data_IF_053529134940
#
_entry.id   IF_053529134940
#
_cell.length_a   1.000
_cell.length_b   1.000
_cell.length_c   1.000
_cell.angle_alpha   90.00
_cell.angle_beta   90.00
_cell.angle_gamma   90.00
#
_symmetry.space_group_name_H-M   'P 1'
#
loop_
_entity.id
_entity.type
_entity.pdbx_description
1 polymer ?
#
# COMPACT_ATOMS: atom_id res chain seq x y z
N UNK A 1 22.30 -3.43 -19.83
CA UNK A 1 20.85 -4.65 -19.25
C UNK A 1 20.46 -3.64 -18.81
N UNK A 2 18.73 -3.80 -18.63
CA UNK A 2 17.72 -3.31 -17.66
C UNK A 2 18.18 -3.24 -16.41
N UNK A 3 19.13 -4.34 -16.12
CA UNK A 3 19.47 -4.11 -14.48
C UNK A 3 20.15 -3.39 -13.84
N UNK A 4 21.43 -3.09 -15.26
CA UNK A 4 22.25 -1.95 -14.42
C UNK A 4 22.07 -0.60 -14.71
N UNK A 5 20.83 -0.39 -15.30
CA UNK A 5 19.89 1.04 -15.81
C UNK A 5 18.99 0.97 -14.54
N UNK A 6 18.59 0.21 -14.20
CA UNK A 6 17.88 0.30 -12.89
C UNK A 6 18.44 0.38 -11.71
N UNK A 7 19.77 -0.21 -11.17
CA UNK A 7 20.52 0.45 -10.09
C UNK A 7 21.32 1.56 -10.29
N UNK A 8 21.49 2.36 -11.55
CA UNK A 8 22.13 3.02 -11.54
C UNK A 8 20.98 4.56 -11.89
N UNK A 9 20.02 4.71 -11.86
CA UNK A 9 18.56 4.92 -11.87
C UNK A 9 18.06 5.58 -10.24
N UNK A 10 18.22 3.96 -9.73
CA UNK A 10 18.28 4.47 -7.88
C UNK A 10 18.94 5.04 -7.37
N UNK A 11 20.21 4.85 -8.05
CA UNK A 11 21.48 5.71 -7.26
C UNK A 11 21.49 7.40 -7.11
N UNK A 12 21.36 7.17 -8.56
CA UNK A 12 20.45 8.88 -8.91
C UNK A 12 19.38 9.44 -8.13
N UNK A 13 18.39 8.49 -7.98
CA UNK A 13 16.98 8.96 -7.09
C UNK A 13 17.27 8.96 -5.37
N UNK A 14 18.21 8.31 -5.13
CA UNK A 14 18.85 8.16 -3.72
C UNK A 14 19.57 9.12 -3.41
N UNK A 15 20.10 10.25 -4.50
CA UNK A 15 21.78 10.78 -4.25
C UNK A 15 21.15 11.81 -3.56
N UNK A 16 22.21 12.26 -2.72
CA UNK A 16 22.23 13.79 -2.22
C UNK A 16 21.44 14.88 -2.91
N UNK A 17 21.88 14.85 -4.26
CA UNK A 17 21.68 15.94 -5.19
C UNK A 17 20.56 15.39 -6.22
N UNK A 18 19.40 14.73 -5.89
CA UNK A 18 18.88 13.81 -6.83
C UNK A 18 18.41 15.51 -8.10
N UNK A 19 18.12 16.61 -7.48
CA UNK A 19 17.74 17.30 -8.97
C UNK A 19 18.91 17.33 -9.90
N UNK A 20 20.32 17.51 -9.16
CA UNK A 20 21.20 17.70 -10.00
C UNK A 20 21.51 16.37 -11.44
N UNK A 21 21.33 15.04 -10.66
CA UNK A 21 21.04 14.06 -11.52
C UNK A 21 19.67 14.20 -12.25
N UNK A 22 18.54 14.39 -11.77
CA UNK A 22 17.85 14.51 -12.69
C UNK A 22 17.62 15.12 -14.01
N UNK A 23 18.21 16.25 -13.83
CA UNK A 23 18.09 17.97 -14.54
C UNK A 23 19.24 17.25 -15.84
N UNK A 24 20.62 17.05 -16.37
CA UNK A 24 21.02 16.14 -17.41
C UNK A 24 20.33 15.25 -17.84
N UNK A 25 19.54 14.27 -17.26
CA UNK A 25 18.74 12.94 -17.63
C UNK A 25 17.31 13.32 -18.17
N UNK A 26 16.69 14.67 -18.66
CA UNK A 26 15.81 15.13 -18.41
C UNK A 26 15.95 15.31 -20.14
N UNK A 27 17.18 16.54 -19.53
CA UNK A 27 17.27 17.30 -20.36
C UNK A 27 18.15 17.38 -22.12
N UNK A 28 18.56 15.78 -21.79
CA UNK A 28 20.00 15.25 -22.89
C UNK A 28 18.05 13.87 -23.41
N UNK A 29 17.07 13.50 -22.93
CA UNK A 29 15.95 12.80 -22.87
C UNK A 29 16.47 11.35 -22.98
N UNK A 30 17.61 11.31 -22.29
CA UNK A 30 17.92 9.61 -21.59
C UNK A 30 16.95 8.78 -20.88
N UNK A 31 16.11 9.48 -20.91
CA UNK A 31 14.71 8.54 -20.11
C UNK A 31 14.08 7.81 -21.17
N UNK A 32 13.98 8.13 -22.56
CA UNK A 32 13.41 8.31 -23.75
C UNK A 32 13.95 6.32 -24.21
N UNK A 33 15.20 6.16 -23.27
CA UNK A 33 15.67 4.47 -23.66
C UNK A 33 15.32 3.81 -22.45
N UNK A 34 15.03 4.10 -21.37
CA UNK A 34 14.33 3.13 -20.11
C UNK A 34 13.34 3.51 -20.27
N UNK A 35 12.93 1.79 -19.29
CA UNK A 35 11.69 1.19 -19.13
C UNK A 35 10.71 1.76 -18.96
N UNK A 36 9.80 2.53 -19.66
CA UNK A 36 8.46 2.51 -20.19
C UNK A 36 8.43 4.06 -19.51
N UNK A 37 9.50 4.64 -19.68
CA UNK A 37 9.66 6.39 -19.14
C UNK A 37 9.60 7.11 -20.73
N UNK A 38 9.03 6.94 -21.96
CA UNK A 38 9.35 7.64 -22.78
C UNK A 38 8.45 8.70 -22.78
N UNK A 39 7.47 8.14 -22.80
CA UNK A 39 6.36 9.26 -22.86
C UNK A 39 6.13 10.10 -21.41
N UNK A 40 7.16 9.83 -20.87
CA UNK A 40 6.89 10.46 -19.09
C UNK A 40 7.74 11.73 -18.72
N UNK A 41 8.26 12.48 -19.49
CA UNK A 41 8.83 13.83 -19.31
C UNK A 41 8.38 14.82 -18.20
N UNK A 42 7.04 14.75 -18.60
CA UNK A 42 6.03 15.68 -17.99
C UNK A 42 5.92 15.34 -16.78
N UNK A 43 6.11 14.16 -16.07
CA UNK A 43 5.96 13.39 -14.50
C UNK A 43 7.63 13.08 -14.09
N UNK A 44 8.77 13.06 -15.06
CA UNK A 44 10.27 13.07 -14.29
C UNK A 44 10.66 14.62 -13.93
N UNK A 45 9.76 15.86 -14.44
CA UNK A 45 9.92 17.13 -13.92
C UNK A 45 9.20 17.30 -12.84
N UNK A 46 7.32 16.50 -12.61
CA UNK A 46 7.41 17.05 -11.51
C UNK A 46 7.95 16.16 -10.05
N UNK A 47 8.93 14.96 -10.63
CA UNK A 47 9.85 14.23 -9.44
C UNK A 47 11.10 15.19 -8.92
N UNK A 48 11.55 15.76 -10.28
CA UNK A 48 12.20 16.67 -9.98
C UNK A 48 12.28 17.90 -8.75
N UNK A 49 10.91 18.55 -9.59
CA UNK A 49 10.26 19.70 -8.34
C UNK A 49 10.52 18.93 -7.02
N UNK A 50 10.07 17.75 -6.69
CA UNK A 50 9.44 17.52 -5.28
C UNK A 50 10.59 18.51 -4.42
N UNK A 51 10.48 18.54 -2.94
CA UNK A 51 11.45 18.91 -2.07
C UNK A 51 12.88 18.35 -2.04
N UNK A 52 13.96 19.41 -1.72
CA UNK A 52 15.09 18.91 -1.64
C UNK A 52 15.74 17.69 -0.24
N UNK A 53 14.88 17.26 0.14
CA UNK A 53 14.76 16.20 1.27
C UNK A 53 15.42 14.89 0.31
N UNK A 54 16.47 13.95 0.91
CA UNK A 54 17.10 12.61 0.46
C UNK A 54 16.55 11.88 0.68
N UNK A 55 15.60 11.00 -0.46
CA UNK A 55 15.58 9.75 -0.24
C UNK A 55 16.21 8.84 0.53
N UNK A 56 14.99 8.15 1.59
CA UNK A 56 16.09 6.73 2.07
C UNK A 56 16.49 5.20 1.79
N UNK A 57 15.06 5.25 0.97
CA UNK A 57 15.19 3.93 0.52
C UNK A 57 14.90 3.69 -0.96
N UNK A 58 14.84 2.74 -1.52
CA UNK A 58 14.78 2.04 -2.41
C UNK A 58 12.57 2.17 -3.00
N UNK A 59 12.22 1.60 -1.72
CA UNK A 59 10.69 1.51 -2.15
C UNK A 59 10.17 3.15 -2.36
N UNK A 60 10.53 4.62 -1.72
CA UNK A 60 10.46 5.51 -1.35
C UNK A 60 10.54 6.19 -2.52
N UNK A 61 11.03 5.98 -2.96
CA UNK A 61 12.53 6.40 -4.68
C UNK A 61 11.40 5.86 -5.48
N UNK A 62 10.88 4.62 -5.79
CA UNK A 62 9.70 4.20 -6.90
C UNK A 62 8.75 4.33 -6.23
N UNK A 63 8.15 4.91 -5.07
CA UNK A 63 6.64 5.45 -4.71
C UNK A 63 6.80 6.47 -5.31
N UNK A 64 7.60 7.58 -4.56
CA UNK A 64 7.83 9.16 -5.41
C UNK A 64 7.52 9.12 -6.78
N UNK A 65 8.64 8.44 -7.72
CA UNK A 65 8.31 8.53 -9.15
C UNK A 65 6.80 7.71 -9.92
N UNK A 66 6.30 6.85 -8.88
CA UNK A 66 4.94 6.19 -9.41
C UNK A 66 4.12 7.26 -9.09
N UNK A 67 3.88 8.29 -8.28
CA UNK A 67 3.23 8.96 -8.14
C UNK A 67 3.34 10.50 -8.81
N UNK A 68 4.39 10.57 -8.77
CA UNK A 68 5.23 11.86 -10.25
C UNK A 68 4.69 11.62 -11.53
N UNK A 69 4.84 10.34 -12.01
CA UNK A 69 4.03 9.81 -13.50
C UNK A 69 2.81 9.34 -13.13
N UNK A 70 2.04 9.90 -12.56
CA UNK A 70 0.50 9.46 -12.02
C UNK A 70 0.05 8.07 -13.03
N UNK A 71 0.84 7.34 -12.62
CA UNK A 71 0.35 5.86 -13.12
C UNK A 71 -1.05 5.17 -12.14
N UNK A 72 -1.91 4.81 -13.21
CA UNK A 72 -3.01 4.52 -12.89
C UNK A 72 -2.65 3.22 -11.93
N UNK A 73 -3.69 2.60 -11.13
CA UNK A 73 -3.05 1.49 -10.09
C UNK A 73 -2.53 -0.08 -10.84
N UNK A 74 -3.61 -0.26 -12.27
CA UNK A 74 -3.85 -1.41 -12.67
C UNK A 74 -2.23 -1.19 -13.60
N UNK A 75 -1.36 0.11 -13.96
CA UNK A 75 -0.42 -0.29 -14.85
C UNK A 75 0.89 -0.39 -13.87
N UNK A 76 0.88 0.03 -12.53
CA UNK A 76 2.25 -0.35 -11.40
C UNK A 76 2.73 -1.00 -11.51
N UNK A 77 2.27 -2.88 -11.27
CA UNK A 77 2.73 -3.82 -11.27
C UNK A 77 3.56 -3.71 -12.78
N UNK A 78 2.77 -3.75 -13.65
CA UNK A 78 3.72 -3.92 -15.35
C UNK A 78 4.70 -2.92 -15.12
N UNK A 79 4.57 -1.58 -15.10
CA UNK A 79 5.92 -0.58 -15.24
C UNK A 79 7.16 -1.13 -14.30
N UNK A 80 6.83 -1.97 -13.07
CA UNK A 80 7.87 -1.95 -11.73
C UNK A 80 8.24 -2.83 -12.53
N UNK A 81 7.93 -4.20 -13.17
CA UNK A 81 8.31 -5.46 -13.84
C UNK A 81 9.53 -5.27 -15.03
N UNK A 82 8.73 -4.31 -15.47
CA UNK A 82 9.67 -3.75 -16.90
C UNK A 82 11.27 -3.53 -16.39
N UNK A 83 10.90 -2.68 -15.35
CA UNK A 83 12.74 -2.23 -14.26
C UNK A 83 13.18 -3.87 -13.89
N UNK A 84 12.54 -5.16 -14.50
CA UNK A 84 13.27 -6.05 -12.97
C UNK A 84 13.71 -5.79 -11.79
N UNK A 85 11.95 -5.17 -10.95
CA UNK A 85 12.62 -5.10 -9.58
C UNK A 85 12.04 -6.27 -9.16
N UNK A 86 11.95 -6.93 -8.02
CA UNK A 86 11.70 -8.08 -7.72
C UNK A 86 10.36 -7.81 -6.82
N UNK A 87 9.68 -8.82 -6.75
CA UNK A 87 8.06 -8.98 -6.02
C UNK A 87 7.65 -8.34 -5.80
N UNK A 88 8.58 -8.82 -4.29
CA UNK A 88 9.00 -8.00 -2.94
C UNK A 88 8.69 -6.74 -2.95
N UNK A 89 9.87 -6.13 -3.24
CA UNK A 89 10.33 -4.23 -3.73
C UNK A 89 8.58 -4.14 -4.22
N UNK A 90 8.10 -4.90 -5.43
CA UNK A 90 6.83 -4.62 -6.42
C UNK A 90 5.81 -4.39 -5.08
N UNK A 91 5.69 -5.19 -4.60
CA UNK A 91 4.27 -5.46 -3.69
C UNK A 91 4.38 -4.17 -2.38
N UNK A 92 5.47 -4.12 -2.31
CA UNK A 92 5.92 -3.30 -0.99
C UNK A 92 5.56 -1.85 -1.93
N UNK A 93 6.01 -1.37 -2.63
CA UNK A 93 5.73 0.03 -3.74
C UNK A 93 4.21 -0.01 -3.99
N UNK A 94 3.88 -1.26 -4.30
CA UNK A 94 2.42 -1.13 -4.83
C UNK A 94 1.53 -0.59 -3.74
N UNK A 95 1.80 -0.89 -2.52
CA UNK A 95 1.19 -0.92 -0.98
C UNK A 95 1.59 0.68 -0.80
N UNK A 96 2.62 0.91 -0.66
CA UNK A 96 3.34 2.54 -0.43
C UNK A 96 2.43 3.65 -1.31
N UNK A 97 2.21 3.25 -2.46
CA UNK A 97 1.00 3.82 -3.53
C UNK A 97 0.23 4.30 -2.88
N UNK A 98 -0.43 3.48 -2.97
CA UNK A 98 -2.17 3.21 -2.65
C UNK A 98 -2.23 3.93 -0.83
N UNK A 99 -1.39 3.47 -0.04
CA UNK A 99 -1.48 4.08 1.52
C UNK A 99 -0.98 5.63 1.23
N UNK A 100 -0.17 6.07 -0.04
CA UNK A 100 0.28 7.42 0.17
C UNK A 100 -1.11 8.18 -1.02
N UNK A 101 -1.06 8.07 -1.78
CA UNK A 101 -2.92 8.45 -2.52
C UNK A 101 -3.83 8.75 -1.73
N UNK A 102 -4.49 7.42 -0.74
CA UNK A 102 -5.34 7.82 0.41
C UNK A 102 -5.27 8.53 1.27
N UNK A 103 -3.93 8.57 2.08
CA UNK A 103 -3.06 9.41 2.85
C UNK A 103 -3.69 11.41 2.69
N UNK A 104 -3.46 11.36 1.29
CA UNK A 104 -3.15 12.65 0.54
C UNK A 104 -4.37 13.78 0.44
N UNK A 105 -5.88 12.45 0.45
CA UNK A 105 -6.61 13.39 0.15
C UNK A 105 -7.36 12.53 1.74
N UNK A 106 -7.17 11.57 2.54
CA UNK A 106 -8.02 11.23 3.67
C UNK A 106 -7.33 11.14 5.29
N UNK A 107 -7.68 11.43 6.33
CA UNK A 107 -7.43 10.99 7.60
C UNK A 107 -7.32 9.04 7.51
N UNK A 108 -6.61 8.76 8.44
CA UNK A 108 -6.54 7.24 8.26
C UNK A 108 -7.54 6.63 8.93
N UNK A 109 -7.44 5.40 8.09
CA UNK A 109 -8.81 4.77 8.85
C UNK A 109 -8.03 3.36 9.22
N UNK A 110 -9.03 2.46 9.93
CA UNK A 110 -8.66 1.47 10.39
C UNK A 110 -8.06 0.55 9.69
N UNK A 111 -8.92 0.30 8.76
CA UNK A 111 -9.26 -0.95 7.81
C UNK A 111 -7.09 -0.10 6.20
N UNK A 112 -7.84 0.52 6.34
CA UNK A 112 -5.93 0.93 5.56
C UNK A 112 -5.09 1.01 6.28
N UNK A 113 -5.00 1.26 7.77
CA UNK A 113 -4.40 1.10 8.77
C UNK A 113 -3.76 -0.93 9.06
N UNK A 114 -4.64 -1.55 9.13
CA UNK A 114 -4.71 -2.75 9.11
C UNK A 114 -3.69 -3.65 7.56
N UNK A 115 -4.38 -3.20 6.87
CA UNK A 115 -3.58 -3.31 5.30
C UNK A 115 -2.19 -3.29 4.89
N UNK A 116 -1.54 -2.09 5.62
CA UNK A 116 -0.42 -1.18 5.27
C UNK A 116 0.69 -2.33 6.51
N UNK A 117 -0.17 -2.07 7.70
CA UNK A 117 0.61 -1.91 8.68
C UNK A 117 1.83 -0.61 9.39
N UNK A 118 2.27 -1.08 10.60
CA UNK A 118 2.98 0.31 11.23
C UNK A 118 3.98 0.74 10.35
N UNK A 119 4.49 -0.50 9.59
CA UNK A 119 5.94 0.28 9.10
C UNK A 119 5.76 1.01 7.68
N UNK A 120 4.64 0.23 7.12
CA UNK A 120 4.34 1.04 5.81
C UNK A 120 3.52 2.40 5.92
N UNK A 121 3.12 2.26 7.31
CA UNK A 121 2.30 3.49 7.16
C UNK A 121 3.42 4.56 8.16
N UNK A 122 3.95 4.23 8.31
CA UNK A 122 5.20 5.56 9.00
C UNK A 122 5.80 5.66 7.98
N UNK A 123 6.16 4.81 7.08
CA UNK A 123 6.90 5.26 5.99
C UNK A 123 5.96 6.59 4.42
N UNK A 124 4.87 6.06 4.63
CA UNK A 124 3.95 6.98 3.83
C UNK A 124 3.69 8.38 4.60
N UNK A 125 3.75 8.32 6.07
CA UNK A 125 3.91 9.85 6.53
C UNK A 125 4.89 10.84 6.25
N UNK A 126 5.80 9.92 6.45
CA UNK A 126 7.13 10.43 5.95
C UNK A 126 7.59 11.17 4.89
N UNK A 127 6.56 10.04 3.33
CA UNK A 127 6.53 11.09 2.28
C UNK A 127 5.80 11.57 1.98
N UNK A 128 4.08 12.16 2.89
CA UNK A 128 3.73 13.49 2.90
C UNK A 128 4.70 15.00 2.75
N UNK A 129 5.94 14.67 3.55
CA UNK A 129 6.87 16.10 3.56
C UNK A 129 7.08 16.13 2.09
N UNK A 130 6.80 15.32 1.23
CA UNK A 130 7.45 15.82 -0.52
C UNK A 130 6.14 16.82 -1.19
N UNK A 131 4.99 16.44 -0.18
CA UNK A 131 3.66 17.12 -0.64
C UNK A 131 3.04 18.19 0.28
N UNK A 132 4.32 18.89 1.35
CA UNK A 132 3.85 19.88 1.75
C UNK A 132 3.07 19.42 2.86
N UNK A 133 2.79 18.84 3.36
CA UNK A 133 1.65 17.69 4.42
C UNK A 133 2.17 17.47 5.50
N UNK A 134 1.55 18.25 6.81
CA UNK A 134 2.00 17.26 7.96
C UNK A 134 1.95 15.91 8.07
N UNK A 135 3.33 15.72 8.62
CA UNK A 135 4.12 14.13 8.90
C UNK A 135 2.87 13.61 10.27
N UNK A 136 2.14 12.73 10.53
CA UNK A 136 1.90 12.33 12.13
C UNK A 136 2.22 11.20 12.31
N UNK A 137 3.58 10.80 11.93
CA UNK A 137 4.48 9.42 12.45
C UNK A 137 3.84 8.90 14.08
N UNK A 138 3.98 10.28 14.98
CA UNK A 138 3.74 9.60 16.19
C UNK A 138 2.05 9.06 16.51
N UNK A 139 1.24 9.61 15.79
CA UNK A 139 0.18 9.45 15.71
C UNK A 139 -0.75 8.27 15.33
N UNK A 140 0.14 8.16 14.02
CA UNK A 140 -0.02 6.69 13.00
C UNK A 140 0.38 6.05 14.32
N UNK A 141 1.27 5.55 14.31
CA UNK A 141 2.03 4.84 15.04
C UNK A 141 0.82 4.12 16.55
N UNK A 142 0.38 5.03 16.87
CA UNK A 142 -0.61 5.00 18.30
C UNK A 142 -1.88 4.28 17.68
N UNK A 143 -2.53 4.72 16.50
CA UNK A 143 -3.75 4.37 15.90
C UNK A 143 -3.62 2.87 15.28
N UNK A 144 -2.66 2.60 14.77
CA UNK A 144 -2.23 0.92 14.34
C UNK A 144 -2.23 0.42 15.82
N UNK A 145 -1.25 0.43 16.48
CA UNK A 145 -1.49 -0.02 18.26
C UNK A 145 -2.95 -0.01 18.78
N UNK A 146 -3.72 0.54 18.20
CA UNK A 146 -5.48 0.30 18.72
C UNK A 146 -5.70 -0.18 18.19
N UNK A 147 -5.37 -0.48 16.80
CA UNK A 147 -6.51 -1.65 16.35
C UNK A 147 -6.58 -3.07 17.28
N UNK A 148 -7.71 -3.65 16.86
CA UNK A 148 -8.44 -4.79 17.89
C UNK A 148 -7.70 -5.83 17.22
N UNK A 149 -6.94 -6.14 16.24
CA UNK A 149 -6.60 -6.66 15.69
C UNK A 149 -5.24 -6.49 14.52
N UNK A 150 -4.26 -7.06 14.10
CA UNK A 150 -2.92 -6.73 13.25
C UNK A 150 -2.72 -8.01 12.22
N UNK A 151 -3.38 -8.64 12.62
CA UNK A 151 -3.46 -9.90 11.38
C UNK A 151 -5.06 -10.95 11.58
N UNK A 152 -4.76 -11.13 10.25
CA UNK A 152 -6.25 -11.84 10.19
C UNK A 152 -6.33 -13.37 11.31
N UNK A 153 -5.14 -14.19 11.66
CA UNK A 153 -5.00 -15.12 12.59
C UNK A 153 -5.15 -14.44 14.24
N UNK A 154 -5.27 -13.54 14.42
CA UNK A 154 -5.73 -12.94 15.64
C UNK A 154 -7.30 -12.95 16.02
N UNK A 155 -7.55 -13.30 14.48
CA UNK A 155 -9.28 -13.41 14.86
C UNK A 155 -9.70 -14.51 15.73
N UNK A 156 -10.55 -14.12 16.67
CA UNK A 156 -11.39 -15.28 18.19
C UNK A 156 -12.26 -16.67 17.61
N UNK A 157 -11.79 -16.81 16.05
CA UNK A 157 -12.68 -17.58 15.17
C UNK A 157 -11.92 -17.81 14.21
N UNK A 158 -12.13 -19.45 13.48
CA UNK A 158 -11.06 -19.70 12.62
C UNK A 158 -12.42 -20.57 11.52
N UNK A 159 -11.83 -21.04 10.26
CA UNK A 159 -12.95 -21.06 9.18
C UNK A 159 -13.41 -22.39 9.63
N UNK A 160 -13.03 -23.27 10.44
CA UNK A 160 -13.46 -24.82 10.94
C UNK A 160 -14.57 -24.52 12.07
N UNK A 161 -14.20 -23.32 12.75
CA UNK A 161 -15.70 -22.86 14.48
C UNK A 161 -17.00 -22.43 13.40
N UNK A 162 -16.71 -21.63 12.10
CA UNK A 162 -17.83 -21.49 11.28
C UNK A 162 -18.47 -22.75 10.82
N UNK A 163 -17.47 -23.31 10.31
CA UNK A 163 -18.39 -24.64 9.36
C UNK A 163 -18.86 -25.63 10.15
N UNK A 164 -18.48 -25.94 11.42
CA UNK A 164 -19.16 -26.72 12.95
C UNK A 164 -20.48 -26.16 13.13
N UNK A 165 -20.52 -24.58 13.38
CA UNK A 165 -21.62 -23.87 13.60
C UNK A 165 -22.69 -23.54 12.89
N UNK A 166 -22.76 -23.49 11.24
CA UNK A 166 -23.24 -23.23 10.32
C UNK A 166 -23.33 -24.73 9.86
N UNK A 167 -22.99 -26.12 10.03
CA UNK A 167 -23.32 -27.24 9.41
C UNK A 167 -23.48 -27.04 8.21
N UNK A 168 -22.23 -26.20 7.06
CA UNK A 168 -22.15 -26.30 6.18
C UNK A 168 -21.02 -26.55 5.42
N UNK A 169 -20.85 -26.95 4.24
CA UNK A 169 -19.77 -27.72 3.43
C UNK A 169 -18.82 -26.25 3.21
N UNK A 170 -17.28 -26.27 3.17
CA UNK A 170 -16.89 -25.56 2.42
C UNK A 170 -16.79 -24.85 1.03
N UNK A 171 -16.52 -23.89 0.91
CA UNK A 171 -17.08 -22.86 -0.11
C UNK A 171 -17.10 -21.40 -0.26
N UNK A 172 -16.78 -20.84 -1.13
CA UNK A 172 -16.40 -19.14 -1.40
C UNK A 172 -16.99 -18.42 -0.33
N UNK A 173 -17.95 -18.82 -0.35
CA UNK A 173 -18.64 -18.35 0.56
C UNK A 173 -18.06 -18.18 2.21
N UNK A 174 -17.10 -19.00 2.84
CA UNK A 174 -16.57 -19.25 3.95
C UNK A 174 -15.32 -18.12 3.94
N UNK A 175 -14.72 -17.52 2.75
CA UNK A 175 -13.58 -16.81 2.72
C UNK A 175 -14.19 -14.92 2.61
N UNK A 176 -15.57 -15.18 1.84
CA UNK A 176 -16.18 -13.79 1.84
C UNK A 176 -16.73 -14.00 3.29
N UNK A 177 -17.19 -14.38 4.13
CA UNK A 177 -17.52 -14.45 5.86
C UNK A 177 -16.25 -13.90 6.60
N UNK A 178 -15.60 -14.28 6.57
CA UNK A 178 -14.20 -14.59 7.34
C UNK A 178 -13.57 -13.04 6.53
N UNK A 179 -13.50 -12.37 5.74
CA UNK A 179 -13.34 -10.79 5.14
C UNK A 179 -14.21 -10.13 5.91
N UNK A 180 -15.69 -10.09 5.65
CA UNK A 180 -16.53 -9.25 6.33
C UNK A 180 -16.68 -9.37 7.77
N UNK A 181 -16.42 -10.23 8.30
CA UNK A 181 -15.89 -10.28 9.93
C UNK A 181 -14.53 -9.65 10.59
N UNK A 182 -13.55 -9.76 9.46
CA UNK A 182 -12.35 -9.32 10.05
C UNK A 182 -12.28 -7.97 9.67
N UNK A 183 -13.30 -7.40 8.34
CA UNK A 183 -13.28 -6.10 8.57
C UNK A 183 -14.26 -5.32 9.69
N UNK A 184 -15.33 -5.86 10.36
CA UNK A 184 -15.98 -5.51 11.25
C UNK A 184 -15.40 -5.51 12.76
N UNK A 185 -14.33 -6.43 13.01
CA UNK A 185 -13.63 -6.57 13.86
C UNK A 185 -12.59 -5.52 13.79
N UNK A 186 -11.87 -5.07 12.42
CA UNK A 186 -10.80 -4.21 12.43
C UNK A 186 -11.61 -2.68 12.71
N UNK A 187 -12.75 -2.43 11.90
CA UNK A 187 -13.78 -1.14 12.15
C UNK A 187 -13.66 -1.25 13.98
N UNK A 188 -14.01 -1.99 14.57
CA UNK A 188 -14.40 -1.50 15.84
C UNK A 188 -15.78 -1.89 16.07
N UNK A 189 -16.48 -2.56 14.74
CA UNK A 189 -18.05 -2.18 15.26
C UNK A 189 -18.14 -3.78 15.46
N UNK A 190 -17.35 -4.87 15.34
CA UNK A 190 -17.81 -5.91 16.20
C UNK A 190 -16.74 -6.28 17.32
N UNK A 191 -16.89 -7.10 18.17
CA UNK A 191 -15.92 -7.49 19.41
C UNK A 191 -15.06 -8.83 19.13
N UNK A 192 -13.79 -8.92 18.93
CA UNK A 192 -13.07 -9.85 18.57
C UNK A 192 -13.25 -10.79 19.75
N UNK A 193 -14.66 -11.47 20.17
CA UNK A 193 -15.09 -12.86 20.79
C UNK A 193 -15.62 -13.47 20.05
N UNK A 194 -15.51 -14.90 20.21
CA UNK A 194 -15.75 -16.05 19.37
C UNK A 194 -17.29 -16.19 19.40
N UNK A 195 -17.93 -15.76 20.68
CA UNK A 195 -19.35 -16.16 21.03
C UNK A 195 -20.29 -14.94 19.79
N UNK A 196 -19.28 -13.88 19.79
CA UNK A 196 -19.85 -12.95 19.33
C UNK A 196 -19.93 -12.86 17.97
N UNK A 197 -18.50 -13.19 17.21
CA UNK A 197 -18.49 -13.60 15.71
C UNK A 197 -19.46 -14.58 15.56
N UNK A 198 -19.47 -16.18 16.06
CA UNK A 198 -20.08 -16.58 15.78
C UNK A 198 -21.35 -16.47 15.48
N UNK A 199 -22.06 -15.51 16.45
CA UNK A 199 -23.47 -14.92 16.64
C UNK A 199 -23.84 -14.17 15.03
N UNK A 200 -22.92 -13.45 14.78
CA UNK A 200 -22.99 -12.32 13.31
C UNK A 200 -23.00 -13.68 12.43
N UNK A 201 -22.20 -14.41 12.50
CA UNK A 201 -21.69 -15.29 11.46
C UNK A 201 -23.47 -15.93 11.14
N UNK A 202 -23.88 -16.13 11.93
CA UNK A 202 -25.30 -17.20 11.76
C UNK A 202 -26.40 -16.25 11.24
N UNK A 203 -26.47 -14.77 11.90
CA UNK A 203 -27.10 -13.87 11.11
C UNK A 203 -27.08 -13.44 10.08
N UNK A 204 -26.25 -13.27 9.89
CA UNK A 204 -25.60 -13.15 8.24
C UNK A 204 -25.67 -14.00 7.08
N UNK A 205 -25.75 -15.40 7.49
CA UNK A 205 -25.76 -16.88 6.55
C UNK A 205 -27.81 -16.79 6.79
N UNK A 206 -28.31 -16.71 7.70
CA UNK A 206 -29.81 -16.46 7.67
C UNK A 206 -30.61 -15.49 6.83
N UNK A 207 -29.69 -14.37 6.97
CA UNK A 207 -30.59 -13.37 5.72
C UNK A 207 -30.16 -13.60 4.41
N UNK A 208 -28.62 -14.34 4.07
CA UNK A 208 -28.57 -14.92 2.49
C UNK A 208 -29.56 -15.51 1.72
N UNK A 209 -30.11 -16.74 2.57
CA UNK A 209 -31.08 -17.85 2.33
C UNK A 209 -32.53 -17.23 1.93
N UNK A 210 -32.91 -16.14 2.44
CA UNK A 210 -34.02 -15.57 1.86
C UNK A 210 -33.97 -14.06 0.73
N UNK A 211 -32.72 -14.52 0.36
CA UNK A 211 -32.90 -13.22 -1.08
C UNK A 211 -32.17 -13.95 -2.17
#
# INVERSE_FOLDING_TARGET
SVERITIEFVKMLLGVNRQGGLAPFIETECYQYCPKLREQGAGLFRLMDLPARQIETEAEAWTLLIQSLNLPEAEIRSFLKAWKLSNQLIQNVSQLVRGLRFRLSNDWQPMMLYELGEESAVLVERLLYYYQQESQVQVTKELVKALPIHQRHELAITGKDLLAVLEETPGKWLGELIAEIEQHVVEGSLENKQEVLLSFAKKQRSKGEKA
#
